data_IF_595727509330
#
_entry.id   IF_595727509330
#
_cell.length_a   1.000
_cell.length_b   1.000
_cell.length_c   1.000
_cell.angle_alpha   90.00
_cell.angle_beta   90.00
_cell.angle_gamma   90.00
#
_symmetry.space_group_name_H-M   'P 1'
#
loop_
_entity.id
_entity.type
_entity.pdbx_description
1 polymer ?
#
# COMPACT_ATOMS: atom_id res chain seq x y z
N UNK A 1 2.34 18.80 8.07
CA UNK A 1 2.08 17.31 8.29
C UNK A 1 3.44 16.22 7.68
N UNK A 2 4.41 15.65 7.75
CA UNK A 2 5.05 15.14 7.47
C UNK A 2 3.90 13.22 6.85
N UNK A 3 4.20 12.72 5.47
CA UNK A 3 4.05 11.88 5.39
C UNK A 3 4.65 10.77 4.59
N UNK A 4 4.96 9.60 5.12
CA UNK A 4 5.19 8.39 4.82
C UNK A 4 4.79 7.81 3.26
N UNK A 5 5.66 7.86 1.86
CA UNK A 5 5.41 7.13 1.18
C UNK A 5 5.87 5.73 0.71
N UNK A 6 5.97 5.42 -0.02
CA UNK A 6 6.54 4.22 -0.90
C UNK A 6 7.04 4.61 -2.49
N UNK A 7 7.50 4.86 -2.98
CA UNK A 7 7.87 4.74 -4.72
C UNK A 7 6.92 3.59 -5.10
N UNK A 8 6.35 3.72 -5.82
CA UNK A 8 6.05 1.92 -6.45
C UNK A 8 6.41 2.71 -8.32
N UNK A 9 6.81 3.28 -9.07
CA UNK A 9 6.95 3.73 -10.39
C UNK A 9 8.62 3.44 -10.38
N UNK A 10 8.30 3.13 -11.57
CA UNK A 10 10.10 2.49 -12.16
C UNK A 10 10.06 3.81 -13.01
N UNK A 11 9.84 5.34 -12.60
CA UNK A 11 9.84 6.45 -13.45
C UNK A 11 11.23 6.85 -13.45
N UNK A 12 11.76 6.37 -11.94
CA UNK A 12 12.98 7.32 -10.93
C UNK A 12 12.71 8.70 -10.87
N UNK A 13 11.33 8.68 -10.15
CA UNK A 13 11.03 10.27 -9.71
C UNK A 13 12.23 10.83 -8.64
N UNK A 14 12.60 12.80 -9.35
CA UNK A 14 13.53 13.10 -9.03
C UNK A 14 12.92 14.10 -7.40
N UNK A 15 13.43 13.87 -6.32
CA UNK A 15 13.23 14.95 -5.32
C UNK A 15 14.76 15.52 -4.84
N UNK A 16 14.33 16.30 -4.47
CA UNK A 16 15.41 17.72 -4.37
C UNK A 16 16.40 17.27 -4.74
N UNK A 17 16.78 16.68 -5.89
CA UNK A 17 18.45 16.51 -7.24
C UNK A 17 18.67 15.26 -6.30
N UNK A 18 17.34 14.25 -5.71
CA UNK A 18 17.77 12.73 -5.58
C UNK A 18 16.81 11.81 -6.59
N UNK A 19 17.18 11.14 -7.40
CA UNK A 19 16.41 10.16 -7.79
C UNK A 19 15.88 9.01 -6.68
N UNK A 20 14.92 8.82 -6.83
CA UNK A 20 14.06 7.89 -6.22
C UNK A 20 13.94 6.51 -6.58
N UNK A 21 14.23 5.39 -5.91
CA UNK A 21 14.32 4.10 -6.45
C UNK A 21 12.79 3.56 -6.37
N UNK A 22 12.42 2.23 -7.04
CA UNK A 22 11.18 1.59 -6.58
C UNK A 22 11.29 1.31 -5.42
N UNK A 23 10.55 0.59 -5.02
CA UNK A 23 10.03 0.66 -3.60
C UNK A 23 10.91 1.46 -2.47
N UNK A 24 11.27 2.38 -2.46
CA UNK A 24 11.89 3.24 -1.60
C UNK A 24 10.42 3.60 -0.80
N UNK A 25 10.93 4.08 0.77
CA UNK A 25 10.38 4.28 1.25
C UNK A 25 10.73 5.70 1.51
N UNK A 26 10.02 6.99 1.77
CA UNK A 26 10.67 8.30 1.77
C UNK A 26 9.96 9.28 2.39
N UNK A 27 10.04 9.77 3.54
CA UNK A 27 9.47 10.59 4.21
C UNK A 27 9.32 12.05 3.33
N UNK A 28 8.16 12.72 3.46
CA UNK A 28 8.28 13.81 2.58
C UNK A 28 7.13 14.63 3.48
N UNK A 29 6.78 16.04 2.50
CA UNK A 29 5.80 17.11 2.88
C UNK A 29 4.50 16.31 2.29
N UNK A 30 3.08 16.63 3.52
CA UNK A 30 1.77 16.17 2.78
C UNK A 30 1.71 16.83 0.98
N UNK A 31 1.71 17.60 0.78
CA UNK A 31 1.65 18.41 -0.60
C UNK A 31 2.00 17.19 -1.30
N UNK A 32 3.60 17.33 -1.38
CA UNK A 32 4.87 16.26 -2.07
C UNK A 32 4.00 15.10 -2.26
N UNK A 33 3.72 14.45 -1.09
CA UNK A 33 3.14 13.18 -0.77
C UNK A 33 1.58 12.51 -2.05
N UNK A 34 1.05 14.06 -1.97
CA UNK A 34 -0.22 14.39 -2.54
C UNK A 34 0.05 13.65 -4.07
N UNK A 35 1.21 15.22 -4.33
CA UNK A 35 1.91 15.47 -5.91
C UNK A 35 2.05 13.76 -6.20
N UNK A 36 2.90 12.89 -5.79
CA UNK A 36 3.41 11.37 -6.30
C UNK A 36 2.03 10.61 -6.26
N UNK A 37 1.34 10.50 -5.12
CA UNK A 37 0.14 9.59 -5.28
C UNK A 37 -0.76 9.81 -6.28
N UNK A 38 -1.23 11.30 -6.84
CA UNK A 38 -1.88 11.90 -7.67
C UNK A 38 -1.14 11.85 -8.87
N UNK A 39 -0.09 11.59 -9.13
CA UNK A 39 0.70 11.24 -10.44
C UNK A 39 0.62 9.14 -10.38
N UNK A 40 -0.09 8.68 -9.77
CA UNK A 40 0.50 7.02 -9.27
C UNK A 40 2.13 6.69 -9.61
N UNK A 41 2.68 7.89 -8.90
CA UNK A 41 4.21 7.45 -8.65
C UNK A 41 4.46 6.93 -7.46
N UNK A 42 3.81 6.84 -6.20
CA UNK A 42 4.00 6.37 -4.78
C UNK A 42 2.56 6.24 -4.33
N UNK A 43 2.31 5.33 -3.34
CA UNK A 43 1.52 4.80 -2.39
C UNK A 43 2.02 5.61 -1.27
N UNK A 44 0.79 5.68 -0.37
CA UNK A 44 1.10 6.39 0.77
C UNK A 44 0.91 5.12 2.26
N UNK A 45 2.34 4.83 2.40
CA UNK A 45 2.65 3.91 2.87
C UNK A 45 2.16 4.12 4.46
N UNK A 46 0.82 4.43 5.18
CA UNK A 46 0.56 4.36 6.35
C UNK A 46 1.04 2.94 7.18
N UNK A 47 1.50 3.01 7.98
CA UNK A 47 2.36 2.22 9.33
C UNK A 47 0.53 1.17 9.89
N UNK A 48 0.04 0.77 8.55
CA UNK A 48 -1.22 -0.21 8.96
C UNK A 48 -0.47 -1.76 9.20
N UNK A 49 0.24 -1.62 10.48
CA UNK A 49 0.37 -3.45 10.42
C UNK A 49 -0.40 -4.36 9.52
N UNK A 50 0.06 -5.12 8.97
CA UNK A 50 -0.73 -6.02 7.96
C UNK A 50 -1.51 -6.78 9.15
N UNK A 51 -2.95 -6.54 9.06
CA UNK A 51 -4.15 -6.99 9.94
C UNK A 51 -3.81 -8.55 9.86
N UNK A 52 -3.09 -9.00 11.10
CA UNK A 52 -2.92 -10.63 11.47
C UNK A 52 -3.95 -11.32 11.87
N UNK A 53 -4.63 -12.17 9.95
CA UNK A 53 -5.79 -12.77 10.26
C UNK A 53 -5.98 -13.54 11.09
N UNK A 54 -6.84 -13.50 12.27
CA UNK A 54 -6.76 -14.27 13.29
C UNK A 54 -7.17 -15.80 13.06
N UNK A 55 -6.23 -16.49 13.59
CA UNK A 55 -6.90 -17.87 12.94
C UNK A 55 -7.56 -18.45 14.70
N UNK A 56 -8.17 -19.45 13.88
CA UNK A 56 -8.73 -20.26 15.16
C UNK A 56 -8.15 -21.04 15.77
N UNK A 57 -8.27 -21.99 16.84
CA UNK A 57 -7.79 -22.97 18.10
C UNK A 57 -7.22 -23.88 17.04
N UNK A 58 -7.61 -24.35 15.85
CA UNK A 58 -6.62 -25.21 15.11
C UNK A 58 -5.59 -25.01 14.29
N UNK A 59 -5.34 -23.56 14.33
CA UNK A 59 -4.70 -22.75 13.34
C UNK A 59 -5.02 -22.14 11.87
N UNK A 60 -6.13 -22.90 11.19
CA UNK A 60 -7.13 -21.93 10.10
C UNK A 60 -7.11 -20.62 10.52
N UNK A 61 -7.40 -20.04 9.36
CA UNK A 61 -7.51 -18.41 8.90
C UNK A 61 -9.05 -19.04 9.33
N UNK A 62 -9.50 -17.32 10.31
CA UNK A 62 -11.09 -16.89 10.57
C UNK A 62 -11.61 -16.54 9.13
N UNK A 63 -12.51 -17.05 8.33
CA UNK A 63 -13.34 -16.52 7.45
C UNK A 63 -13.82 -14.89 8.02
N UNK A 64 -13.07 -14.04 6.87
CA UNK A 64 -13.48 -12.75 7.16
C UNK A 64 -15.43 -12.72 6.38
N UNK A 65 -15.63 -12.57 7.29
CA UNK A 65 -17.15 -12.48 7.12
C UNK A 65 -18.33 -13.73 6.62
N UNK A 66 -18.65 -14.27 7.23
CA UNK A 66 -19.75 -15.07 6.42
C UNK A 66 -20.89 -14.65 5.83
N UNK A 67 -21.03 -13.52 5.78
CA UNK A 67 -22.14 -12.97 4.43
C UNK A 67 -21.21 -12.68 3.00
N UNK A 68 -20.49 -12.84 2.79
CA UNK A 68 -19.75 -12.65 1.92
C UNK A 68 -20.45 -13.88 0.50
N UNK A 69 -20.94 -13.91 -0.02
CA UNK A 69 -21.57 -15.03 -1.03
C UNK A 69 -20.32 -14.97 -1.90
N UNK A 70 -19.12 -16.74 -2.17
CA UNK A 70 -18.55 -17.02 -2.87
C UNK A 70 -18.85 -16.90 -4.22
N UNK A 71 -19.17 -15.68 -4.99
CA UNK A 71 -18.86 -15.52 -6.28
C UNK A 71 -17.86 -16.08 -6.77
N UNK A 72 -18.01 -17.11 -7.42
CA UNK A 72 -16.95 -17.51 -8.30
C UNK A 72 -16.82 -16.79 -9.51
N UNK A 73 -16.26 -16.06 -9.75
CA UNK A 73 -15.59 -14.91 -10.64
C UNK A 73 -14.86 -15.49 -11.92
N UNK A 74 -14.29 -17.07 -11.91
CA UNK A 74 -13.46 -17.22 -12.51
C UNK A 74 -13.69 -18.15 -13.59
N UNK A 75 -15.38 -17.72 -14.44
CA UNK A 75 -15.63 -18.36 -15.72
C UNK A 75 -16.40 -17.53 -16.34
N UNK A 76 -15.66 -16.95 -17.48
CA UNK A 76 -16.14 -16.75 -18.60
C UNK A 76 -15.66 -17.34 -19.88
#
# INVERSE_FOLDING_TARGET
MKKTIQITSDREPILFDRKLMKDEIVEMDSEMAELFISKNLAVEKTSAKPKKRARNERGHWKSDDPSTPEVNEAYE
#
